data_IF_069776899694
#
_entry.id   IF_069776899694
#
_cell.length_a   1.000
_cell.length_b   1.000
_cell.length_c   1.000
_cell.angle_alpha   90.00
_cell.angle_beta   90.00
_cell.angle_gamma   90.00
#
_symmetry.space_group_name_H-M   'P 1'
#
loop_
_entity.id
_entity.type
_entity.pdbx_description
1 polymer ?
#
# COMPACT_ATOMS: atom_id res chain seq x y z
N UNK A 1 -6.02 -0.08 -3.35
CA UNK A 1 -6.85 -0.18 -4.53
C UNK A 1 -7.32 1.45 -4.91
N UNK A 2 -7.25 1.90 -5.93
CA UNK A 2 -7.43 2.78 -6.64
C UNK A 2 -9.28 3.51 -6.32
N UNK A 3 -9.84 4.59 -6.03
CA UNK A 3 -11.47 5.04 -6.62
C UNK A 3 -11.59 5.29 -7.58
N UNK A 4 -12.64 4.80 -7.98
CA UNK A 4 -13.43 5.51 -8.93
C UNK A 4 -14.35 5.62 -9.48
N UNK A 5 -14.65 6.96 -10.28
CA UNK A 5 -16.17 7.49 -10.37
C UNK A 5 -16.40 8.01 -11.41
N UNK A 6 -17.46 7.89 -12.06
CA UNK A 6 -17.91 9.08 -13.21
C UNK A 6 -18.67 10.15 -12.68
N UNK A 7 -18.19 11.00 -13.12
CA UNK A 7 -18.58 12.81 -12.48
C UNK A 7 -18.50 13.60 -13.74
N UNK A 8 -19.51 14.79 -13.62
CA UNK A 8 -18.36 16.22 -14.19
C UNK A 8 -17.48 16.92 -13.18
N UNK A 9 -16.40 17.24 -14.26
CA UNK A 9 -15.57 17.99 -13.81
C UNK A 9 -15.39 18.97 -14.72
N UNK A 10 -15.21 19.88 -13.87
CA UNK A 10 -15.35 21.85 -13.88
C UNK A 10 -13.90 22.20 -14.10
N UNK A 11 -12.77 22.10 -14.68
CA UNK A 11 -11.39 22.93 -14.73
C UNK A 11 -11.40 24.62 -15.37
N UNK A 12 -11.48 25.12 -14.55
CA UNK A 12 -11.37 26.84 -14.52
C UNK A 12 -12.99 26.77 -15.03
N UNK A 13 -12.98 27.18 -16.52
CA UNK A 13 -14.44 27.63 -17.41
C UNK A 13 -14.58 26.30 -18.17
N UNK A 14 -13.97 25.62 -18.16
CA UNK A 14 -14.60 24.08 -18.82
C UNK A 14 -14.56 23.30 -18.56
N UNK A 15 -15.70 22.55 -19.00
CA UNK A 15 -16.86 21.46 -17.74
C UNK A 15 -16.71 20.10 -18.98
N UNK A 16 -16.54 18.80 -18.31
CA UNK A 16 -16.44 17.78 -19.12
C UNK A 16 -16.92 16.35 -18.09
N UNK A 17 -17.70 15.79 -18.63
CA UNK A 17 -18.14 14.38 -18.01
C UNK A 17 -17.39 13.64 -18.26
N UNK A 18 -17.02 12.49 -17.51
CA UNK A 18 -15.89 11.23 -17.68
C UNK A 18 -15.69 10.83 -16.20
N UNK A 19 -14.77 10.80 -16.54
CA UNK A 19 -13.89 8.78 -15.62
C UNK A 19 -12.95 9.71 -15.04
N UNK A 20 -13.19 10.14 -13.35
CA UNK A 20 -11.81 10.29 -12.27
C UNK A 20 -11.79 9.33 -11.41
N UNK A 21 -10.30 9.04 -11.38
CA UNK A 21 -9.71 8.39 -10.82
C UNK A 21 -8.99 8.41 -9.60
N UNK A 22 -9.17 8.29 -8.25
CA UNK A 22 -8.18 8.48 -6.62
C UNK A 22 -6.99 7.32 -7.19
N UNK A 23 -6.25 7.92 -7.17
CA UNK A 23 -4.81 6.67 -6.93
C UNK A 23 -3.74 7.08 -5.64
N UNK A 24 -3.35 6.81 -5.53
CA UNK A 24 -2.38 6.77 -4.02
C UNK A 24 -1.54 7.91 -4.08
N UNK A 25 -1.28 8.09 -5.23
CA UNK A 25 -0.42 9.74 -5.02
C UNK A 25 -0.60 10.84 -5.62
N UNK A 26 -1.82 10.53 -6.81
CA UNK A 26 -2.59 11.66 -7.76
C UNK A 26 -4.03 11.02 -8.05
N UNK A 27 -5.03 12.25 -7.91
CA UNK A 27 -6.18 12.26 -8.79
C UNK A 27 -5.82 12.32 -10.94
N UNK A 28 -6.62 11.66 -10.87
CA UNK A 28 -6.49 11.63 -12.62
C UNK A 28 -7.47 11.90 -12.86
N UNK A 29 -8.32 12.14 -14.01
CA UNK A 29 -9.42 12.64 -14.86
C UNK A 29 -8.90 12.40 -16.52
N UNK A 30 -10.24 11.73 -17.45
CA UNK A 30 -10.35 11.33 -18.78
C UNK A 30 -11.68 11.89 -18.87
N UNK A 31 -11.71 12.82 -19.75
CA UNK A 31 -12.88 12.96 -20.43
C UNK A 31 -12.71 14.11 -21.89
N UNK A 32 -13.41 15.02 -22.22
CA UNK A 32 -12.99 16.01 -23.23
C UNK A 32 -11.27 16.32 -22.94
N UNK A 33 -11.35 16.82 -21.64
CA UNK A 33 -9.61 17.09 -21.27
C UNK A 33 -9.27 16.37 -20.86
N UNK A 34 -8.10 15.70 -19.66
CA UNK A 34 -7.06 14.86 -19.22
C UNK A 34 -6.48 16.33 -18.28
N UNK A 35 -6.68 15.55 -17.07
CA UNK A 35 -5.86 15.97 -15.85
C UNK A 35 -5.41 15.34 -14.69
N UNK A 36 -4.46 15.95 -14.53
CA UNK A 36 -3.67 14.77 -13.58
C UNK A 36 -2.90 15.77 -12.38
N UNK A 37 -3.79 15.22 -10.80
CA UNK A 37 -3.05 16.25 -10.10
C UNK A 37 -2.50 15.34 -8.71
N UNK A 38 -1.05 15.47 -9.01
CA UNK A 38 -0.53 15.36 -7.69
C UNK A 38 -0.84 15.93 -6.37
N UNK A 39 -0.66 14.50 -5.44
CA UNK A 39 -1.62 15.13 -4.13
C UNK A 39 -0.23 16.38 -3.36
N UNK A 40 1.03 16.22 -3.79
CA UNK A 40 1.70 17.28 -3.71
C UNK A 40 1.43 18.75 -4.01
N UNK A 41 0.46 19.04 -5.25
CA UNK A 41 0.70 20.15 -5.99
C UNK A 41 -0.98 20.64 -5.13
N UNK A 42 -1.31 19.74 -4.31
CA UNK A 42 -2.79 20.14 -3.95
C UNK A 42 -2.65 21.52 -3.21
N UNK A 43 -2.71 22.55 -2.98
CA UNK A 43 -2.85 23.66 -2.51
C UNK A 43 -3.83 23.67 -1.58
N UNK A 44 -5.09 23.66 -1.95
CA UNK A 44 -6.13 23.53 -0.64
C UNK A 44 -7.53 22.63 -1.30
N UNK A 45 -8.33 22.06 -0.70
CA UNK A 45 -9.57 20.75 -1.04
C UNK A 45 -10.92 21.63 0.13
N UNK A 46 -11.80 21.84 -0.76
CA UNK A 46 -13.29 22.21 -0.22
C UNK A 46 -14.41 20.77 -0.66
N UNK A 47 -14.85 20.82 0.22
CA UNK A 47 -15.90 19.62 -0.26
C UNK A 47 -16.98 20.96 -0.16
N UNK A 48 -18.28 20.86 -0.77
CA UNK A 48 -19.64 21.54 -0.25
C UNK A 48 -20.76 20.51 -1.37
N UNK A 49 -21.80 20.15 -0.63
CA UNK A 49 -22.86 20.19 -1.41
C UNK A 49 -22.68 18.46 -2.71
N UNK A 50 -21.32 17.51 -2.45
CA UNK A 50 -20.96 16.68 -3.17
C UNK A 50 -20.17 17.10 -4.00
N UNK A 51 -19.51 18.60 -4.21
CA UNK A 51 -18.72 18.65 -5.08
C UNK A 51 -17.51 18.76 -3.75
N UNK A 52 -16.26 18.34 -4.68
CA UNK A 52 -14.77 18.22 -4.28
C UNK A 52 -14.00 19.34 -5.13
N UNK A 53 -13.79 20.87 -4.38
CA UNK A 53 -12.99 21.59 -5.30
C UNK A 53 -11.53 21.72 -5.05
N UNK A 54 -10.53 21.52 -6.02
CA UNK A 54 -9.17 21.61 -5.45
C UNK A 54 -8.25 22.37 -6.36
N UNK A 55 -7.69 23.14 -5.29
CA UNK A 55 -7.13 23.93 -5.91
C UNK A 55 -5.43 23.70 -6.02
N UNK A 56 -4.86 23.93 -7.35
CA UNK A 56 -3.64 23.56 -7.63
C UNK A 56 -3.11 23.95 -8.92
N UNK A 57 -1.19 24.37 -9.35
CA UNK A 57 -0.79 24.85 -9.97
C UNK A 57 -1.57 25.69 -11.38
N UNK A 58 -2.04 24.55 -12.08
CA UNK A 58 -3.06 24.46 -13.19
C UNK A 58 -4.25 25.06 -12.84
N UNK A 59 -4.91 25.85 -11.46
CA UNK A 59 -5.85 26.47 -11.32
C UNK A 59 -6.92 25.59 -10.05
N UNK A 60 -8.29 25.76 -11.00
CA UNK A 60 -8.94 25.28 -9.92
C UNK A 60 -9.66 24.13 -10.73
N UNK A 61 -9.73 22.90 -10.03
CA UNK A 61 -11.20 21.59 -10.21
C UNK A 61 -12.03 21.31 -9.44
N UNK A 62 -13.04 21.40 -10.33
CA UNK A 62 -14.06 21.08 -8.93
C UNK A 62 -14.92 19.60 -9.69
N UNK A 63 -15.00 18.64 -8.72
CA UNK A 63 -15.73 17.28 -9.14
C UNK A 63 -17.01 17.02 -8.45
N UNK A 64 -18.00 16.66 -9.31
CA UNK A 64 -19.47 16.05 -8.67
C UNK A 64 -19.40 14.51 -8.05
N UNK A 65 -18.78 14.52 -7.30
CA UNK A 65 -18.66 13.13 -6.87
C UNK A 65 -19.94 12.54 -5.75
N UNK A 66 -21.03 13.60 -5.22
CA UNK A 66 -21.75 13.10 -4.63
C UNK A 66 -21.62 12.77 -3.02
N UNK A 67 -22.07 11.92 -2.98
CA UNK A 67 -22.01 11.00 -1.19
C UNK A 67 -20.08 10.85 -1.14
N UNK A 68 -19.46 10.75 -1.91
CA UNK A 68 -18.10 10.24 -2.19
C UNK A 68 -16.94 11.47 -2.24
N UNK A 69 -17.57 12.34 -2.18
CA UNK A 69 -16.72 14.32 -2.18
C UNK A 69 -15.53 13.87 -0.69
N UNK A 70 -16.60 13.81 0.33
CA UNK A 70 -15.61 13.97 1.30
C UNK A 70 -14.84 12.74 1.42
N UNK A 71 -15.03 11.31 1.34
CA UNK A 71 -13.97 10.34 1.82
C UNK A 71 -12.92 10.59 0.79
N UNK A 72 -12.94 11.08 -0.66
CA UNK A 72 -12.03 11.45 -1.55
C UNK A 72 -11.17 12.71 -1.22
N UNK A 73 -11.87 13.59 -0.68
CA UNK A 73 -10.79 14.75 0.10
C UNK A 73 -10.25 14.14 1.04
N UNK A 74 -10.65 13.26 1.95
CA UNK A 74 -10.01 13.08 3.53
C UNK A 74 -9.02 12.05 2.92
N UNK A 75 -8.95 11.07 1.70
CA UNK A 75 -7.93 10.44 1.15
C UNK A 75 -6.34 11.25 0.71
N UNK A 76 -7.14 12.78 -0.19
CA UNK A 76 -5.64 13.58 -0.20
C UNK A 76 -5.53 14.19 0.50
N UNK A 77 -6.14 15.00 1.69
CA UNK A 77 -5.50 15.47 2.67
C UNK A 77 -4.73 14.92 3.58
N UNK A 78 -5.26 13.33 3.42
CA UNK A 78 -4.20 12.44 4.85
C UNK A 78 -4.16 11.25 4.01
N UNK A 79 -3.29 11.35 3.23
CA UNK A 79 -3.05 9.81 2.69
C UNK A 79 -2.13 9.25 3.31
N UNK A 80 -2.86 8.22 3.26
CA UNK A 80 -2.17 6.91 4.32
C UNK A 80 -0.56 6.55 3.86
N UNK A 81 -0.20 6.86 4.63
CA UNK A 81 1.66 6.50 5.00
C UNK A 81 1.85 4.87 4.84
N UNK A 82 2.84 5.06 4.17
CA UNK A 82 3.64 3.07 3.50
C UNK A 82 3.19 2.36 4.64
N UNK A 83 3.41 3.04 6.18
CA UNK A 83 3.79 1.92 6.80
C UNK A 83 2.10 1.40 7.72
N UNK A 84 0.89 2.27 7.25
CA UNK A 84 -0.25 2.63 7.38
C UNK A 84 -0.98 1.14 6.48
N UNK A 85 -0.16 1.24 5.08
CA UNK A 85 -0.25 0.49 4.18
C UNK A 85 -0.14 -0.47 4.54
N UNK A 86 0.91 -0.95 5.14
CA UNK A 86 1.36 -1.99 5.02
C UNK A 86 0.99 -2.51 6.67
N UNK A 87 0.75 -2.03 7.52
CA UNK A 87 -0.41 -2.81 8.72
C UNK A 87 0.40 -2.66 9.82
N UNK A 88 1.34 -1.19 9.83
CA UNK A 88 2.79 -1.60 11.10
C UNK A 88 1.70 -0.65 11.91
N UNK A 89 1.53 -0.74 13.28
CA UNK A 89 1.03 -0.24 13.96
C UNK A 89 2.27 -0.08 15.21
N UNK A 90 1.92 1.25 16.07
CA UNK A 90 2.97 1.29 17.25
C UNK A 90 3.11 -0.19 18.07
N UNK A 91 3.88 0.07 18.77
CA UNK A 91 4.32 -1.21 19.83
C UNK A 91 3.98 -2.64 19.32
N UNK A 92 4.16 -3.02 17.62
CA UNK A 92 4.01 -3.98 17.19
C UNK A 92 5.93 -4.61 16.88
N UNK A 93 6.27 -5.60 16.97
CA UNK A 93 7.61 -6.51 16.78
C UNK A 93 7.49 -7.02 15.53
N UNK A 94 8.68 -6.04 14.62
CA UNK A 94 8.83 -6.20 13.47
C UNK A 94 10.30 -6.92 13.11
N UNK A 95 10.45 -7.73 11.95
CA UNK A 95 11.18 -8.10 11.74
C UNK A 95 11.74 -7.71 10.19
N UNK A 96 12.96 -7.74 9.89
CA UNK A 96 13.31 -6.72 8.49
C UNK A 96 14.66 -8.22 8.39
N UNK A 97 14.25 -8.71 7.01
CA UNK A 97 15.55 -9.41 6.09
C UNK A 97 15.83 -9.24 4.74
N UNK A 98 16.76 -8.61 5.14
CA UNK A 98 17.37 -7.51 3.39
C UNK A 98 16.90 -6.71 2.70
N UNK A 99 15.71 -5.91 3.59
CA UNK A 99 15.31 -4.57 3.51
C UNK A 99 16.34 -3.32 3.82
N UNK A 100 16.92 -2.72 2.78
CA UNK A 100 17.47 -1.90 3.23
C UNK A 100 17.35 0.01 2.85
N UNK A 101 16.18 0.00 2.67
CA UNK A 101 15.41 1.16 2.28
C UNK A 101 16.23 2.18 3.45
N UNK A 102 16.88 2.84 4.05
CA UNK A 102 16.82 3.83 4.91
C UNK A 102 15.95 4.63 5.41
N UNK A 103 15.27 5.12 4.24
CA UNK A 103 13.87 5.50 4.68
C UNK A 103 12.75 4.89 5.27
N UNK A 104 12.71 4.16 4.75
CA UNK A 104 11.32 2.92 4.97
C UNK A 104 11.96 2.34 6.85
N UNK A 105 13.14 2.29 6.97
CA UNK A 105 13.75 1.90 8.17
C UNK A 105 13.61 3.13 9.71
N UNK A 106 13.41 4.80 8.92
CA UNK A 106 13.82 5.04 10.26
C UNK A 106 12.05 5.64 10.15
N UNK A 107 11.01 5.81 8.97
CA UNK A 107 9.70 5.67 9.16
C UNK A 107 9.20 4.53 10.45
N UNK A 108 10.14 3.81 10.23
CA UNK A 108 9.52 2.07 11.10
C UNK A 108 10.18 2.13 12.33
N UNK A 109 11.14 2.53 12.69
CA UNK A 109 11.59 3.35 14.10
C UNK A 109 11.06 4.56 15.04
N UNK A 110 10.81 4.88 14.03
CA UNK A 110 10.02 6.29 14.87
C UNK A 110 8.28 5.47 14.75
N UNK A 111 8.04 4.64 14.54
CA UNK A 111 6.67 3.88 14.46
C UNK A 111 6.73 2.66 15.49
N UNK A 112 7.73 1.94 15.88
CA UNK A 112 8.15 1.38 16.77
C UNK A 112 9.58 0.69 17.26
N UNK A 113 9.25 0.43 18.43
CA UNK A 113 11.09 0.16 19.22
C UNK A 113 11.24 -1.14 18.82
N UNK A 114 10.63 -2.29 18.89
CA UNK A 114 10.95 -3.38 18.49
C UNK A 114 10.82 -3.77 17.05
N UNK A 115 12.05 -3.63 16.66
CA UNK A 115 12.59 -3.84 15.35
C UNK A 115 13.86 -4.53 15.33
N UNK A 116 13.85 -5.79 14.81
CA UNK A 116 14.89 -6.42 14.82
C UNK A 116 15.38 -6.72 13.33
N UNK A 117 16.48 -6.73 12.89
CA UNK A 117 17.22 -6.53 11.46
C UNK A 117 18.25 -7.81 11.50
N UNK A 118 18.17 -8.65 10.04
CA UNK A 118 18.81 -9.37 9.71
C UNK A 118 18.49 -11.12 9.63
N UNK A 119 17.36 -10.87 10.85
CA UNK A 119 16.84 -12.10 10.90
C UNK A 119 14.78 -12.23 11.39
N UNK A 120 14.68 -13.45 11.44
CA UNK A 120 13.21 -13.41 11.82
C UNK A 120 13.37 -13.69 13.34
N UNK A 121 12.62 -12.48 14.27
CA UNK A 121 12.68 -12.99 15.52
C UNK A 121 11.31 -13.41 16.00
N UNK A 122 11.49 -14.43 16.82
CA UNK A 122 10.07 -15.07 17.24
C UNK A 122 9.14 -14.22 17.96
N UNK A 123 7.81 -14.37 17.72
CA UNK A 123 6.36 -13.86 17.75
C UNK A 123 6.54 -12.66 17.29
N UNK A 124 7.06 -12.35 16.11
CA UNK A 124 7.05 -11.26 14.90
C UNK A 124 5.59 -10.56 14.84
N UNK A 125 4.91 -9.58 14.75
CA UNK A 125 3.70 -9.46 14.75
C UNK A 125 4.03 -9.17 13.12
N UNK A 126 5.26 -8.50 12.63
CA UNK A 126 5.64 -8.29 10.76
C UNK A 126 6.98 -8.48 10.54
N UNK A 127 6.88 -9.84 9.39
CA UNK A 127 8.27 -10.01 8.70
C UNK A 127 8.29 -9.28 7.73
N UNK A 128 8.88 -8.27 7.15
CA UNK A 128 9.75 -8.00 5.90
C UNK A 128 10.88 -9.02 4.96
N UNK A 129 10.72 -9.55 4.32
CA UNK A 129 11.59 -9.99 3.87
C UNK A 129 11.62 -9.84 2.09
N UNK A 130 13.08 -9.22 1.70
CA UNK A 130 13.24 -9.13 0.57
C UNK A 130 13.55 -10.80 -0.28
N UNK A 131 13.11 -10.89 -1.36
CA UNK A 131 13.19 -12.12 -2.38
C UNK A 131 13.85 -11.21 -3.68
N UNK A 132 14.84 -11.98 -4.36
CA UNK A 132 14.98 -12.02 -5.85
C UNK A 132 15.12 -13.19 -6.48
N UNK A 133 14.98 -14.02 -5.94
CA UNK A 133 15.07 -15.22 -6.48
C UNK A 133 14.20 -16.51 -5.87
N UNK A 134 13.55 -17.14 -6.88
CA UNK A 134 12.70 -18.15 -6.56
C UNK A 134 12.87 -19.22 -5.47
N UNK A 135 14.11 -19.50 -5.48
CA UNK A 135 14.34 -20.51 -4.28
C UNK A 135 14.80 -19.89 -2.57
N UNK A 136 14.36 -18.78 -2.62
CA UNK A 136 14.51 -18.23 -1.69
C UNK A 136 12.86 -18.28 -1.36
N UNK A 137 12.25 -18.56 -1.68
CA UNK A 137 10.76 -18.88 -1.29
C UNK A 137 10.46 -19.94 -0.02
N UNK A 138 11.80 -20.89 -0.58
CA UNK A 138 11.37 -21.76 0.50
C UNK A 138 12.12 -21.69 2.15
N UNK A 139 12.11 -20.23 2.43
CA UNK A 139 12.31 -19.59 3.28
C UNK A 139 11.06 -19.59 4.06
N UNK A 140 9.59 -19.63 3.63
CA UNK A 140 8.17 -18.77 4.12
C UNK A 140 8.13 -19.85 5.00
N UNK A 141 8.12 -21.30 5.55
CA UNK A 141 7.74 -22.50 6.19
C UNK A 141 8.73 -21.47 7.79
N UNK A 142 9.81 -21.27 7.50
CA UNK A 142 10.78 -20.70 8.87
C UNK A 142 10.62 -19.88 9.10
N UNK A 143 9.66 -18.50 8.23
CA UNK A 143 8.88 -17.20 8.58
C UNK A 143 7.77 -17.33 9.02
N UNK A 144 6.91 -18.42 8.66
CA UNK A 144 5.73 -18.51 9.02
C UNK A 144 6.01 -18.92 10.52
N UNK A 145 6.66 -19.86 10.94
CA UNK A 145 7.27 -20.65 12.47
C UNK A 145 7.54 -19.19 13.46
N UNK A 146 7.79 -17.91 12.67
CA UNK A 146 8.49 -16.75 13.75
C UNK A 146 7.50 -15.41 13.56
N UNK A 147 6.39 -15.57 13.17
CA UNK A 147 5.24 -14.67 13.14
C UNK A 147 4.22 -15.51 13.83
N UNK A 148 3.78 -13.96 15.00
CA UNK A 148 2.70 -14.93 15.99
C UNK A 148 1.20 -15.17 14.79
N UNK A 149 0.18 -16.10 15.44
CA UNK A 149 -1.03 -16.72 14.35
C UNK A 149 -1.40 -15.66 14.25
N UNK A 150 -1.72 -14.12 14.43
CA UNK A 150 -2.30 -13.24 13.65
C UNK A 150 -1.35 -12.35 12.58
N UNK A 151 0.15 -12.52 12.77
CA UNK A 151 1.34 -11.69 12.39
C UNK A 151 0.91 -12.36 10.72
N UNK A 152 1.96 -11.25 9.84
CA UNK A 152 2.22 -11.15 8.91
C UNK A 152 3.18 -11.30 8.33
N UNK A 153 4.06 -12.11 7.10
CA UNK A 153 4.70 -12.01 6.46
C UNK A 153 5.00 -11.17 4.77
N UNK A 154 5.57 -10.20 4.94
CA UNK A 154 5.77 -9.26 3.73
C UNK A 154 6.88 -10.00 2.35
N UNK A 155 6.21 -10.31 1.37
CA UNK A 155 7.24 -11.00 0.88
C UNK A 155 7.96 -9.33 -0.09
N UNK A 156 9.09 -8.90 -0.33
CA UNK A 156 9.25 -8.02 -0.82
C UNK A 156 10.35 -8.26 -2.40
N UNK A 157 9.91 -7.21 -3.71
CA UNK A 157 10.78 -7.68 -4.44
C UNK A 157 11.19 -6.80 -5.56
N UNK A 158 11.83 -6.81 -6.10
CA UNK A 158 12.10 -6.03 -7.56
C UNK A 158 10.89 -6.08 -8.28
N UNK A 159 10.54 -4.82 -9.18
CA UNK A 159 9.57 -4.34 -9.86
C UNK A 159 10.35 -4.67 -11.31
N UNK A 160 9.61 -5.24 -12.12
CA UNK A 160 10.03 -5.77 -13.58
C UNK A 160 11.36 -6.65 -13.68
N UNK A 161 11.41 -7.55 -12.77
CA UNK A 161 12.76 -8.32 -12.76
C UNK A 161 11.69 -9.35 -13.08
N UNK A 162 12.93 -10.93 -13.83
CA UNK A 162 12.26 -12.02 -14.18
C UNK A 162 12.30 -13.44 -13.29
N UNK A 163 13.21 -12.83 -12.38
CA UNK A 163 14.21 -13.58 -11.40
C UNK A 163 13.06 -14.00 -9.96
N UNK A 164 12.15 -13.05 -9.71
CA UNK A 164 11.02 -13.03 -8.45
C UNK A 164 10.20 -12.51 -9.17
N UNK A 165 9.22 -12.99 -9.20
CA UNK A 165 7.29 -12.16 -9.73
C UNK A 165 6.84 -12.80 -8.74
N UNK A 166 5.41 -12.08 -8.37
CA UNK A 166 4.72 -11.90 -7.76
C UNK A 166 3.75 -13.37 -7.34
N UNK A 167 3.99 -14.40 -8.82
CA UNK A 167 3.25 -15.46 -8.96
C UNK A 167 4.65 -16.77 -8.02
N UNK A 168 5.63 -16.33 -7.90
CA UNK A 168 6.08 -16.91 -7.79
C UNK A 168 6.21 -17.02 -5.72
N UNK A 169 6.26 -15.80 -5.29
CA UNK A 169 5.65 -15.56 -3.52
C UNK A 169 4.41 -16.53 -3.89
N UNK A 170 3.27 -16.16 -4.27
CA UNK A 170 1.78 -16.80 -4.29
C UNK A 170 1.63 -17.98 -4.51
N UNK A 171 2.53 -18.83 -5.79
CA UNK A 171 3.12 -20.24 -5.25
C UNK A 171 3.15 -20.89 -4.14
N UNK A 172 4.38 -20.54 -3.87
CA UNK A 172 5.08 -20.83 -2.68
C UNK A 172 4.75 -20.66 -1.29
N UNK A 173 3.55 -19.27 -1.22
CA UNK A 173 2.59 -19.41 0.46
C UNK A 173 1.82 -21.16 0.44
N UNK A 174 1.05 -21.25 -0.49
CA UNK A 174 0.18 -23.02 0.56
C UNK A 174 1.13 -24.18 0.88
N UNK A 175 2.04 -24.16 0.19
CA UNK A 175 3.22 -24.94 0.38
C UNK A 175 3.72 -24.86 1.96
N UNK A 176 4.26 -23.37 2.33
CA UNK A 176 4.67 -23.22 3.49
C UNK A 176 3.24 -23.06 4.67
N UNK A 177 2.34 -23.15 4.50
CA UNK A 177 0.80 -22.61 4.91
C UNK A 177 0.97 -21.36 5.67
N UNK A 178 1.14 -20.74 4.35
CA UNK A 178 0.05 -19.26 3.97
C UNK A 178 -0.80 -18.79 2.86
N UNK A 179 -1.52 -17.91 2.91
CA UNK A 179 -1.94 -17.61 2.12
C UNK A 179 -1.85 -15.81 1.93
N UNK A 180 -1.77 -15.64 0.97
CA UNK A 180 -1.77 -14.07 0.13
C UNK A 180 -3.14 -13.22 0.57
N UNK A 181 -2.99 -12.63 0.76
CA UNK A 181 -4.02 -11.03 1.15
C UNK A 181 -4.29 -9.92 0.39
N UNK A 182 -3.03 -9.61 0.25
CA UNK A 182 -2.54 -8.27 -0.64
C UNK A 182 -1.33 -7.69 -1.00
N UNK A 183 -1.26 -7.78 -2.08
CA UNK A 183 -0.33 -6.71 -3.09
C UNK A 183 -0.44 -5.32 -2.66
N UNK A 184 0.81 -5.20 -2.53
CA UNK A 184 1.14 -3.01 -2.34
C UNK A 184 2.42 -2.71 -3.08
N UNK A 185 2.27 -1.63 -3.47
CA UNK A 185 3.35 -0.78 -3.62
C UNK A 185 4.60 -0.58 -2.60
N UNK A 186 5.63 -1.36 -2.17
CA UNK A 186 6.32 -1.28 -1.21
C UNK A 186 7.49 0.16 -1.48
N UNK A 187 7.78 0.72 -2.54
CA UNK A 187 8.42 2.15 -3.06
C UNK A 187 8.35 1.99 -4.61
N UNK A 188 8.76 2.98 -5.13
CA UNK A 188 8.74 2.68 -6.33
C UNK A 188 9.34 2.13 -7.33
N UNK A 189 10.18 1.29 -6.66
CA UNK A 189 11.17 0.05 -7.50
C UNK A 189 10.42 -1.19 -6.79
N UNK A 190 9.87 -1.27 -5.95
CA UNK A 190 10.03 -2.57 -4.93
C UNK A 190 8.25 -2.38 -5.25
N UNK A 191 7.95 -4.31 -5.26
CA UNK A 191 6.44 -4.53 -5.06
C UNK A 191 6.54 -5.58 -3.65
N UNK A 192 4.94 -5.42 -2.96
CA UNK A 192 5.39 -6.61 -1.60
C UNK A 192 4.04 -6.88 -1.95
N UNK A 193 4.22 -8.36 -1.36
CA UNK A 193 3.25 -9.44 -0.68
C UNK A 193 2.65 -9.64 -0.01
N UNK A 194 1.69 -9.53 1.18
CA UNK A 194 1.43 -9.64 2.50
C UNK A 194 0.78 -11.16 2.12
N UNK A 195 1.22 -11.99 2.75
CA UNK A 195 0.98 -13.12 3.67
C UNK A 195 0.29 -13.70 4.99
N UNK A 196 -0.05 -14.53 5.42
CA UNK A 196 -0.59 -14.88 6.81
C UNK A 196 -0.88 -16.21 6.75
N UNK A 197 -0.95 -16.67 8.05
CA UNK A 197 -1.45 -17.84 8.65
C UNK A 197 -2.75 -18.03 8.39
N UNK A 198 -3.82 -18.24 7.68
CA UNK A 198 -5.16 -19.19 7.65
C UNK A 198 -5.52 -18.94 8.55
N UNK A 199 -7.12 -18.16 9.24
CA UNK A 199 -7.63 -18.09 10.44
C UNK A 199 -7.62 -19.84 10.88
N UNK A 200 -7.97 -20.06 10.41
CA UNK A 200 -8.44 -21.94 10.34
C UNK A 200 -7.14 -22.63 11.27
N UNK A 201 -6.05 -22.03 11.15
CA UNK A 201 -4.40 -22.89 11.35
C UNK A 201 -3.90 -22.21 12.54
N UNK A 202 -4.40 -20.98 12.89
CA UNK A 202 -3.83 -20.17 13.51
C UNK A 202 -4.07 -20.62 15.28
N UNK A 203 -5.08 -21.61 15.80
CA UNK A 203 -5.35 -21.95 17.21
C UNK A 203 -4.34 -23.03 17.26
N UNK A 204 -3.56 -23.62 15.71
CA UNK A 204 -2.52 -25.07 15.99
C UNK A 204 -0.79 -24.95 16.33
N UNK A 205 -0.57 -23.80 16.47
CA UNK A 205 0.59 -23.15 17.09
C UNK A 205 0.70 -22.96 18.38
N UNK A 206 0.86 -24.47 18.90
CA UNK A 206 1.44 -24.34 20.52
C UNK A 206 3.01 -24.43 20.27
#
# INVERSE_FOLDING_TARGET
MGSEARCDVRLNKQTSKGRARLEEKELLFRGDFRLKIPFGDVKSIDVKRGVMTIAFPGGEAAFDLGPDAEKWAEKIRNPKGLLDKLGVKPGMKVSLLGIEDAGFKKQLRARTDDVTEGRAAKGSDIVFVKMTEAKEAARLEALRAAIKPGGAVWVVWPKGQKAFREDDARNAGPAAGLVDVKVASFSDTLSALKMVIPVKDRGVLR
#
